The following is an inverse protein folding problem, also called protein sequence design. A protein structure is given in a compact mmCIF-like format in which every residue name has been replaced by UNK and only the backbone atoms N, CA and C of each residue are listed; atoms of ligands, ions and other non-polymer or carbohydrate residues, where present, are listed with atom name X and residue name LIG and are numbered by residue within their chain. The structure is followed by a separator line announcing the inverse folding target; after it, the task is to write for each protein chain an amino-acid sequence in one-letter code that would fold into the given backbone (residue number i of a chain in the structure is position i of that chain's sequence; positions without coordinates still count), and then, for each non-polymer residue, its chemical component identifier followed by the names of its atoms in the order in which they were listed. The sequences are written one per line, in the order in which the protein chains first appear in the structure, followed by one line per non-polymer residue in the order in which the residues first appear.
data_IF_809816763870
#
_entry.id   IF_809816763870
#
_cell.length_a   1.000
_cell.length_b   1.000
_cell.length_c   1.000
_cell.angle_alpha   90.00
_cell.angle_beta   90.00
_cell.angle_gamma   90.00
#
_symmetry.space_group_name_H-M   'P 1'
#
loop_
_entity.id
_entity.type
_entity.pdbx_description
1 polymer ?
#
# COMPACT_ATOMS: atom_id res chain seq x y z
N UNK A 1 1.68 21.73 -13.04
CA UNK A 1 2.11 20.29 -12.27
C UNK A 1 1.28 19.16 -12.15
N UNK A 2 2.09 18.04 -12.45
CA UNK A 2 2.50 16.30 -12.57
C UNK A 2 1.36 15.57 -11.71
N UNK A 3 1.06 16.84 -10.29
CA UNK A 3 1.25 15.18 -9.22
C UNK A 3 0.24 14.61 -9.12
N UNK A 4 0.45 13.33 -8.79
CA UNK A 4 -0.58 11.93 -9.34
C UNK A 4 -1.10 11.65 -10.03
N UNK A 5 0.36 12.00 -11.27
CA UNK A 5 0.37 10.95 -12.82
C UNK A 5 1.87 10.27 -12.37
N UNK A 6 1.47 9.16 -13.08
CA UNK A 6 2.35 8.37 -13.23
C UNK A 6 3.06 7.79 -14.37
N UNK A 7 4.06 7.16 -14.65
CA UNK A 7 4.30 6.06 -15.56
C UNK A 7 4.84 5.32 -15.35
N UNK A 8 5.03 4.16 -16.33
CA UNK A 8 5.75 2.98 -16.14
C UNK A 8 7.30 2.81 -17.36
N UNK A 9 8.35 3.29 -16.78
CA UNK A 9 9.65 3.85 -17.62
C UNK A 9 10.52 1.81 -17.88
N UNK A 10 10.93 1.55 -18.62
CA UNK A 10 11.71 0.64 -18.77
C UNK A 10 13.15 0.76 -20.02
N UNK A 11 14.28 -0.05 -19.55
CA UNK A 11 15.24 -0.30 -20.53
C UNK A 11 15.22 -0.17 -21.66
N UNK A 12 15.54 0.22 -23.05
CA UNK A 12 15.07 -0.23 -23.84
C UNK A 12 16.55 -0.69 -25.01
N UNK A 13 17.19 -1.88 -24.76
CA UNK A 13 18.77 -1.66 -25.78
C UNK A 13 18.57 -1.60 -26.99
N UNK A 14 17.88 -1.47 -27.85
CA UNK A 14 17.31 -0.93 -28.94
C UNK A 14 17.47 0.27 -29.94
N UNK A 15 17.49 1.54 -28.78
CA UNK A 15 17.21 2.49 -28.54
C UNK A 15 18.57 3.17 -29.53
N UNK A 16 19.04 4.02 -30.18
CA UNK A 16 20.14 4.51 -31.38
C UNK A 16 20.22 5.77 -30.88
N UNK A 17 21.80 6.31 -30.96
CA UNK A 17 22.05 7.40 -31.25
C UNK A 17 23.52 7.41 -31.80
N UNK A 18 23.33 8.40 -32.80
CA UNK A 18 24.29 8.58 -33.50
C UNK A 18 24.84 7.22 -34.68
N UNK A 19 23.63 6.64 -35.01
CA UNK A 19 23.91 5.12 -36.02
C UNK A 19 24.10 4.34 -34.78
N UNK A 20 24.75 4.18 -33.77
CA UNK A 20 24.86 3.11 -32.70
C UNK A 20 23.99 2.63 -31.74
N UNK A 21 23.59 1.57 -31.21
CA UNK A 21 23.08 0.84 -30.25
C UNK A 21 22.90 0.67 -28.55
N UNK A 22 22.80 2.22 -28.22
CA UNK A 22 23.24 2.59 -27.10
C UNK A 22 22.49 1.87 -26.01
N UNK A 23 21.12 2.01 -25.89
CA UNK A 23 20.44 1.66 -25.13
C UNK A 23 19.40 2.99 -25.21
N UNK A 24 18.64 3.13 -24.58
CA UNK A 24 17.75 4.09 -23.59
C UNK A 24 16.33 3.95 -22.86
N UNK A 25 15.57 5.02 -22.34
CA UNK A 25 14.84 4.86 -21.78
C UNK A 25 13.54 4.92 -22.93
N UNK A 26 12.35 3.91 -22.52
CA UNK A 26 10.93 3.93 -22.88
C UNK A 26 9.54 4.13 -22.05
N UNK A 27 8.99 4.65 -22.51
CA UNK A 27 7.53 4.51 -21.79
C UNK A 27 6.51 3.41 -22.15
N UNK A 28 6.03 2.31 -21.28
CA UNK A 28 5.53 1.30 -21.42
C UNK A 28 3.93 1.78 -21.03
N UNK A 29 3.66 2.51 -19.86
CA UNK A 29 2.54 2.69 -19.23
C UNK A 29 2.22 4.25 -18.57
N UNK A 30 1.24 4.88 -19.27
CA UNK A 30 0.99 5.88 -18.60
C UNK A 30 -0.35 6.15 -17.54
N UNK A 31 -0.51 6.74 -16.34
CA UNK A 31 -1.44 6.95 -16.01
C UNK A 31 -2.04 8.12 -16.33
N UNK A 32 -4.06 8.32 -16.36
CA UNK A 32 -4.62 9.35 -16.94
C UNK A 32 -4.97 9.26 -18.02
N UNK A 33 -4.54 7.67 -18.69
CA UNK A 33 -4.94 7.75 -20.49
C UNK A 33 -6.45 7.10 -20.41
N UNK A 34 -7.66 7.02 -21.14
CA UNK A 34 -8.49 6.44 -20.93
C UNK A 34 -7.96 4.85 -21.90
N UNK A 35 -7.71 5.27 -23.15
CA UNK A 35 -7.18 3.60 -23.90
C UNK A 35 -5.46 3.81 -23.95
N UNK A 36 -5.08 2.93 -24.86
CA UNK A 36 -3.96 2.98 -25.45
C UNK A 36 -3.95 3.47 -26.81
N UNK A 37 -2.62 4.78 -26.49
CA UNK A 37 -2.52 6.03 -27.59
C UNK A 37 -1.19 4.96 -28.47
N UNK A 38 -1.27 4.98 -29.76
CA UNK A 38 0.06 4.94 -30.45
C UNK A 38 0.51 6.60 -31.22
N UNK A 39 2.12 6.28 -30.70
CA UNK A 39 2.71 7.42 -31.02
C UNK A 39 4.01 7.56 -31.94
N UNK A 40 4.14 7.99 -33.15
CA UNK A 40 4.65 7.96 -34.04
C UNK A 40 6.32 8.74 -33.62
N UNK A 41 7.21 8.23 -32.79
CA UNK A 41 8.03 8.21 -32.53
C UNK A 41 9.57 8.12 -33.75
N UNK A 42 10.39 9.17 -33.20
CA UNK A 42 11.95 9.26 -34.12
C UNK A 42 12.41 8.19 -34.01
N UNK A 43 12.60 7.43 -34.94
CA UNK A 43 14.09 6.51 -34.27
C UNK A 43 15.04 6.36 -34.80
N UNK A 44 15.10 7.35 -36.12
CA UNK A 44 16.85 7.73 -36.76
C UNK A 44 15.89 9.04 -37.24
N UNK A 45 16.91 10.05 -37.89
CA UNK A 45 16.83 11.45 -38.20
C UNK A 45 16.03 10.90 -39.52
N UNK A 46 15.38 10.18 -40.36
CA UNK A 46 14.57 10.08 -41.51
C UNK A 46 13.20 9.18 -41.27
N UNK A 47 13.64 8.53 -39.79
CA UNK A 47 12.34 7.37 -39.70
C UNK A 47 11.89 7.62 -38.57
N UNK A 48 10.58 7.48 -38.82
CA UNK A 48 9.23 7.70 -37.57
C UNK A 48 8.99 6.43 -37.75
N UNK A 49 8.56 5.24 -36.63
CA UNK A 49 7.99 4.42 -36.44
C UNK A 49 6.78 4.50 -34.86
N UNK A 50 5.42 4.06 -35.35
CA UNK A 50 4.28 4.13 -34.58
C UNK A 50 5.25 3.17 -32.78
N UNK A 51 4.34 3.80 -31.83
CA UNK A 51 5.19 3.49 -30.56
C UNK A 51 3.64 3.35 -29.68
N UNK A 52 3.57 2.30 -29.40
CA UNK A 52 2.44 1.83 -28.56
C UNK A 52 2.75 2.50 -26.82
N UNK A 53 1.78 2.48 -26.29
CA UNK A 53 1.65 3.43 -24.68
C UNK A 53 0.39 2.74 -24.26
N UNK A 54 0.43 1.82 -23.62
CA UNK A 54 -0.73 1.04 -22.24
C UNK A 54 -1.48 2.07 -21.36
N UNK A 55 -2.65 2.07 -20.76
CA UNK A 55 -2.90 2.36 -19.79
C UNK A 55 -2.53 1.72 -18.52
N UNK A 56 -1.69 2.67 -17.50
CA UNK A 56 -0.74 2.16 -16.53
C UNK A 56 -2.11 1.53 -15.47
N UNK A 57 -2.66 0.64 -15.36
CA UNK A 57 -3.47 -0.04 -14.03
C UNK A 57 -2.91 1.13 -12.77
N UNK A 58 -4.52 1.77 -11.63
CA UNK A 58 -3.94 2.10 -10.76
C UNK A 58 -3.34 1.04 -10.12
N UNK A 59 -2.01 1.34 -9.45
CA UNK A 59 -1.56 0.64 -8.42
C UNK A 59 -2.12 1.01 -7.13
N UNK A 60 -2.85 0.27 -6.31
CA UNK A 60 -3.56 0.76 -5.32
C UNK A 60 -2.41 0.92 -4.18
N UNK A 61 -1.31 1.75 -4.42
CA UNK A 61 -0.33 1.90 -3.20
C UNK A 61 -0.90 3.29 -2.45
N UNK A 62 -2.07 3.75 -2.59
CA UNK A 62 -2.73 4.58 -1.75
C UNK A 62 -2.95 4.05 -0.67
N UNK A 63 -1.85 4.10 0.16
CA UNK A 63 -1.97 3.40 2.15
C UNK A 63 -3.35 4.15 2.29
N UNK A 64 -4.47 3.69 2.89
CA UNK A 64 -5.30 4.65 3.31
C UNK A 64 -4.86 4.96 4.62
N UNK A 65 -5.04 5.82 5.06
CA UNK A 65 -4.55 6.13 6.54
C UNK A 65 -5.38 5.52 7.42
N UNK A 66 -4.80 4.87 8.21
CA UNK A 66 -5.71 4.13 9.44
C UNK A 66 -5.71 4.45 11.20
N UNK A 67 -6.57 4.80 11.66
CA UNK A 67 -6.61 5.41 12.74
C UNK A 67 -6.12 4.64 13.88
N UNK A 68 -5.10 4.23 14.23
CA UNK A 68 -4.98 3.33 15.33
C UNK A 68 -5.11 4.04 16.73
N UNK A 69 -4.85 5.49 16.72
CA UNK A 69 -5.67 6.22 18.18
C UNK A 69 -6.88 5.51 18.43
N UNK A 70 -7.41 5.60 17.09
CA UNK A 70 -9.13 4.95 18.19
C UNK A 70 -9.34 3.48 18.02
N UNK A 71 -8.14 2.77 17.13
CA UNK A 71 -8.16 1.33 17.90
C UNK A 71 -7.56 1.39 18.78
N UNK A 72 -6.55 2.02 19.70
CA UNK A 72 -5.97 1.42 20.78
C UNK A 72 -6.92 1.93 21.64
N UNK A 73 -8.08 3.20 21.75
CA UNK A 73 -9.23 3.49 22.30
C UNK A 73 -10.28 2.34 22.62
N UNK A 74 -10.45 1.89 20.66
CA UNK A 74 -11.47 1.08 21.06
C UNK A 74 -11.02 -0.52 21.48
N UNK A 75 -9.44 -0.84 21.55
CA UNK A 75 -9.45 -1.88 22.47
C UNK A 75 -9.00 -2.13 24.20
N UNK A 76 -9.01 -0.62 24.39
CA UNK A 76 -9.64 -0.11 26.12
C UNK A 76 -10.45 -0.36 26.83
N UNK A 77 -11.66 -0.06 25.46
CA UNK A 77 -13.18 -0.62 26.04
C UNK A 77 -13.39 -1.20 25.65
N UNK A 78 -12.91 -2.01 25.20
CA UNK A 78 -13.34 -3.80 24.90
C UNK A 78 -14.02 -4.19 26.17
N UNK A 79 -14.77 -4.78 26.49
CA UNK A 79 -15.89 -5.96 27.07
C UNK A 79 -15.49 -7.61 27.24
N UNK A 80 -15.08 -7.83 26.13
CA UNK A 80 -14.51 -8.88 26.10
C UNK A 80 -13.29 -9.54 24.99
N UNK A 81 -13.13 -10.61 25.68
CA UNK A 81 -11.33 -11.15 24.64
C UNK A 81 -11.92 -11.24 23.07
N UNK A 82 -13.59 -11.59 22.52
CA UNK A 82 -13.81 -11.66 21.51
C UNK A 82 -14.14 -10.05 20.40
N UNK A 83 -14.09 -9.10 21.64
CA UNK A 83 -14.39 -7.59 20.77
C UNK A 83 -13.11 -7.32 20.68
N UNK A 84 -12.12 -7.76 21.83
CA UNK A 84 -10.73 -6.87 21.71
C UNK A 84 -9.88 -7.62 20.39
N UNK A 85 -10.04 -9.05 20.38
CA UNK A 85 -9.82 -9.85 19.05
C UNK A 85 -9.82 -9.30 17.80
N UNK A 86 -11.40 -9.09 17.23
CA UNK A 86 -11.74 -8.32 16.54
C UNK A 86 -11.36 -7.04 16.22
N UNK A 87 -10.91 -6.05 16.77
CA UNK A 87 -10.63 -5.03 17.02
C UNK A 87 -8.74 -5.16 16.31
N UNK A 88 -7.99 -6.11 17.43
CA UNK A 88 -6.46 -6.28 17.15
C UNK A 88 -6.47 -6.57 15.77
N UNK A 89 -6.53 -7.75 15.31
CA UNK A 89 -6.56 -8.55 13.98
C UNK A 89 -6.57 -7.38 12.72
N UNK A 90 -7.38 -6.54 12.16
CA UNK A 90 -7.76 -5.71 11.42
C UNK A 90 -6.19 -4.27 11.78
N UNK A 91 -6.07 -3.83 13.11
CA UNK A 91 -5.09 -2.94 13.06
C UNK A 91 -3.67 -3.53 12.50
N UNK A 92 -3.43 -4.96 13.31
CA UNK A 92 -2.41 -5.68 13.26
C UNK A 92 -2.07 -6.42 11.94
N UNK A 93 -2.71 -6.56 11.17
CA UNK A 93 -2.79 -7.01 9.71
C UNK A 93 -2.47 -5.65 8.93
N UNK A 94 -3.03 -4.45 9.42
CA UNK A 94 -2.80 -2.83 8.93
C UNK A 94 -1.17 -2.49 8.40
N UNK A 95 -1.11 -2.48 10.37
CA UNK A 95 1.07 -2.30 10.76
C UNK A 95 1.75 -3.02 10.37
N UNK A 96 1.09 -4.55 9.73
CA UNK A 96 2.34 -5.33 9.23
C UNK A 96 2.38 -4.93 7.36
N UNK A 97 1.29 -4.61 6.82
CA UNK A 97 1.87 -4.36 5.68
C UNK A 97 1.93 -3.14 5.06
N UNK A 98 2.18 -1.83 6.32
CA UNK A 98 2.60 -0.65 6.14
C UNK A 98 3.92 -0.90 6.72
N UNK A 99 4.53 -1.26 6.63
CA UNK A 99 6.23 -1.87 7.20
C UNK A 99 6.45 -1.06 8.23
N UNK A 100 5.06 -0.70 9.38
CA UNK A 100 5.09 0.19 10.82
C UNK A 100 5.83 -0.85 11.39
N UNK A 101 7.08 -1.39 11.37
CA UNK A 101 6.84 -2.68 13.02
C UNK A 101 6.96 -2.00 14.46
N UNK A 102 7.05 -1.01 14.64
CA UNK A 102 7.24 0.07 15.89
C UNK A 102 5.32 -0.32 16.50
N UNK A 103 4.66 0.26 15.26
CA UNK A 103 3.03 0.06 15.56
C UNK A 103 2.76 -0.90 15.89
N UNK A 104 3.29 -2.04 15.40
CA UNK A 104 2.56 -3.28 15.86
C UNK A 104 3.12 -3.92 16.92
N UNK A 105 4.52 -3.27 17.54
CA UNK A 105 4.87 -3.21 18.73
C UNK A 105 4.19 -2.72 19.56
N UNK A 106 3.45 -1.36 19.77
CA UNK A 106 2.58 -0.69 20.36
C UNK A 106 1.06 -1.48 20.45
N UNK A 107 0.77 -2.30 19.43
CA UNK A 107 -0.62 -2.71 19.30
C UNK A 107 -0.52 -4.11 20.30
N UNK A 108 0.52 -4.80 20.14
CA UNK A 108 0.93 -5.96 21.02
C UNK A 108 0.61 -5.68 22.30
N UNK A 109 1.84 -4.57 22.55
CA UNK A 109 1.46 -4.58 24.16
C UNK A 109 0.23 -3.84 24.84
N UNK A 110 -0.39 -3.25 24.17
CA UNK A 110 -1.91 -3.00 24.75
C UNK A 110 -2.86 -4.39 24.65
N UNK A 111 -2.37 -5.06 23.39
CA UNK A 111 -3.50 -5.79 23.48
C UNK A 111 -3.36 -7.01 24.65
N UNK A 112 -1.75 -7.30 25.00
CA UNK A 112 -1.46 -8.06 26.25
C UNK A 112 -1.76 -7.62 27.46
N UNK A 113 -1.79 -6.01 27.34
CA UNK A 113 -2.15 -5.42 28.79
C UNK A 113 -3.59 -5.52 28.83
N UNK A 114 -4.58 -5.43 27.70
CA UNK A 114 -5.78 -5.38 27.93
C UNK A 114 -6.93 -6.92 28.45
N UNK A 115 -5.80 -8.07 27.60
CA UNK A 115 -6.21 -9.67 27.83
C UNK A 115 -5.57 -10.12 29.17
N UNK A 116 -4.64 -9.20 29.96
CA UNK A 116 -4.52 -9.37 31.25
C UNK A 116 -5.70 -8.93 32.24
N UNK A 117 -6.04 -7.77 31.65
CA UNK A 117 -6.91 -7.10 32.52
C UNK A 117 -8.71 -8.27 32.28
N UNK A 118 -8.27 -9.01 31.39
CA UNK A 118 -9.83 -10.00 31.15
C UNK A 118 -9.75 -11.47 31.82
N UNK A 119 -8.29 -11.44 31.73
CA UNK A 119 -7.82 -12.91 32.45
C UNK A 119 -7.99 -12.54 33.84
N UNK A 120 -7.92 -11.30 34.53
CA UNK A 120 -7.65 -10.77 36.12
C UNK A 120 -9.33 -10.43 36.83
N UNK A 121 -10.13 -10.39 35.58
CA UNK A 121 -11.68 -10.53 35.72
C UNK A 121 -12.25 -11.51 35.59
N UNK A 122 -12.17 -12.64 35.46
CA UNK A 122 -12.06 -14.16 35.28
C UNK A 122 -12.51 -14.84 37.05
N UNK A 123 -12.44 -13.84 37.66
CA UNK A 123 -12.25 -14.65 39.20
C UNK A 123 -14.13 -14.51 39.39
N UNK A 124 -14.53 -15.76 40.14
CA UNK A 124 -15.64 -15.73 39.40
C UNK A 124 -16.33 -14.88 40.99
N UNK A 125 -16.99 -13.84 40.60
CA UNK A 125 -18.76 -12.94 41.43
C UNK A 125 -19.37 -13.94 41.54
N UNK A 126 -19.50 -14.97 42.78
CA UNK A 126 -20.65 -15.44 43.47
C UNK A 126 -20.21 -15.02 44.77
N UNK A 127 -21.51 -14.79 44.96
CA UNK A 127 -22.41 -14.60 46.33
C UNK A 127 -23.32 -13.29 46.39
N UNK A 128 -24.53 -12.97 45.80
CA UNK A 128 -25.73 -13.05 47.13
C UNK A 128 -25.74 -12.27 48.09
N UNK A 129 -26.89 -11.32 47.63
CA UNK A 129 -27.87 -11.05 48.78
C UNK A 129 -28.95 -10.80 48.04
#
# INVERSE_FOLDING_TARGET
IWVGKSMRLFCDPDVMFGGVKVGGIRISHLSHIANTMTIALTTTRSKRAPYRVEPLEPQDTATKPYDYDKSVDDMREAVSEAQLKAIFAPAWKRAKADGDGEMGTVLKVVYDECKAKFSANDAPKEEVI
#
